data_IF_808531052023
#
_entry.id   IF_808531052023
#
_cell.length_a   1.000
_cell.length_b   1.000
_cell.length_c   1.000
_cell.angle_alpha   90.00
_cell.angle_beta   90.00
_cell.angle_gamma   90.00
#
_symmetry.space_group_name_H-M   'P 1'
#
loop_
_entity.id
_entity.type
_entity.pdbx_description
1 polymer ?
#
# COMPACT_ATOMS: atom_id res chain seq x y z
N UNK A 1 9.86 -15.09 -15.84
CA UNK A 1 10.64 -16.24 -14.94
C UNK A 1 9.45 -17.41 -14.73
N UNK A 2 10.09 -18.74 -13.80
CA UNK A 2 8.79 -19.68 -13.36
C UNK A 2 9.04 -19.71 -12.35
N UNK A 3 7.14 -19.43 -12.05
CA UNK A 3 6.61 -19.32 -10.57
C UNK A 3 7.49 -20.02 -9.53
N UNK A 4 8.00 -19.98 -8.60
CA UNK A 4 8.51 -20.35 -7.63
C UNK A 4 7.43 -21.22 -7.00
N UNK A 5 6.90 -22.47 -7.03
CA UNK A 5 5.85 -23.19 -6.59
C UNK A 5 6.50 -24.26 -4.95
N UNK A 6 5.66 -23.51 -3.79
CA UNK A 6 5.95 -24.23 -2.21
C UNK A 6 4.87 -24.85 -2.16
N UNK A 7 5.12 -26.41 -1.52
CA UNK A 7 3.91 -27.00 -0.83
C UNK A 7 3.41 -26.21 0.69
N UNK A 8 1.94 -26.82 1.07
CA UNK A 8 1.04 -26.35 1.64
C UNK A 8 2.18 -26.74 3.11
N UNK A 9 2.35 -27.94 3.10
CA UNK A 9 2.64 -28.33 4.41
C UNK A 9 4.15 -27.47 4.81
N UNK A 10 4.85 -27.11 3.76
CA UNK A 10 6.17 -25.94 3.54
C UNK A 10 5.80 -24.73 4.31
N UNK A 11 4.82 -23.66 3.54
CA UNK A 11 4.53 -22.64 3.58
C UNK A 11 3.93 -22.75 5.61
N UNK A 12 3.14 -23.75 6.01
CA UNK A 12 2.25 -24.02 7.28
C UNK A 12 3.79 -23.86 8.23
N UNK A 13 4.56 -24.81 8.24
CA UNK A 13 6.13 -24.87 8.91
C UNK A 13 6.45 -23.13 9.16
N UNK A 14 6.91 -22.26 7.88
CA UNK A 14 6.69 -21.32 8.03
C UNK A 14 5.96 -20.21 8.32
N UNK A 15 5.05 -20.27 8.41
CA UNK A 15 4.04 -19.72 9.16
C UNK A 15 4.35 -19.66 10.49
N UNK A 16 4.45 -20.92 11.15
CA UNK A 16 4.34 -21.45 12.60
C UNK A 16 5.66 -21.34 13.10
N UNK A 17 6.89 -20.82 12.27
CA UNK A 17 8.39 -20.18 12.45
C UNK A 17 8.00 -18.53 12.70
N UNK A 18 7.41 -17.90 11.89
CA UNK A 18 6.67 -16.71 12.25
C UNK A 18 5.94 -16.21 13.05
N UNK A 19 4.41 -17.06 13.41
CA UNK A 19 3.74 -17.26 14.36
C UNK A 19 4.41 -16.97 15.69
N UNK A 20 5.30 -18.14 16.13
CA UNK A 20 5.86 -18.26 17.29
C UNK A 20 7.26 -16.80 17.62
N UNK A 21 7.34 -16.08 16.23
CA UNK A 21 8.35 -14.72 16.64
C UNK A 21 7.88 -13.70 16.68
N UNK A 22 6.42 -13.67 16.72
CA UNK A 22 5.54 -12.84 17.23
C UNK A 22 4.65 -12.62 18.52
N UNK A 23 4.64 -11.46 18.97
CA UNK A 23 4.43 -11.87 20.32
C UNK A 23 2.83 -12.49 20.35
N UNK A 24 2.47 -13.03 20.81
CA UNK A 24 0.69 -14.39 21.26
C UNK A 24 -0.17 -13.23 21.66
N UNK A 25 -0.01 -11.79 21.60
CA UNK A 25 -1.27 -10.70 21.25
C UNK A 25 -1.24 -10.08 20.50
N UNK A 26 -0.64 -9.94 19.34
CA UNK A 26 -0.56 -9.03 18.03
C UNK A 26 -1.68 -9.26 17.28
N UNK A 27 -2.74 -8.40 17.06
CA UNK A 27 -3.47 -8.53 16.24
C UNK A 27 -2.95 -7.46 15.08
N UNK A 28 -2.99 -8.26 13.45
CA UNK A 28 -2.68 -7.81 12.11
C UNK A 28 -3.62 -7.80 11.11
N UNK A 29 -5.02 -8.27 11.69
CA UNK A 29 -6.46 -8.44 11.10
C UNK A 29 -7.40 -8.88 11.46
N UNK A 30 -8.68 -8.36 11.51
CA UNK A 30 -9.59 -8.66 12.75
C UNK A 30 -10.75 -9.86 12.31
N UNK A 31 -10.48 -10.49 11.07
CA UNK A 31 -11.01 -11.56 10.71
C UNK A 31 -10.33 -12.28 10.13
N UNK A 32 -10.62 -13.62 9.83
CA UNK A 32 -10.27 -14.96 9.08
C UNK A 32 -9.09 -15.65 9.56
N UNK A 33 -8.58 -16.66 9.13
CA UNK A 33 -7.55 -18.05 9.89
C UNK A 33 -5.99 -17.08 9.97
N UNK A 34 -5.46 -17.07 11.25
CA UNK A 34 -4.37 -16.39 11.25
C UNK A 34 -3.21 -17.37 10.11
N UNK A 35 -3.18 -18.18 10.31
CA UNK A 35 -1.93 -19.21 9.78
C UNK A 35 -2.09 -18.57 7.88
N UNK A 36 -3.30 -18.45 7.33
CA UNK A 36 -3.86 -18.19 6.28
C UNK A 36 -3.20 -16.69 5.61
N UNK A 37 -3.26 -16.14 6.73
CA UNK A 37 -3.19 -14.32 6.99
C UNK A 37 -1.79 -14.34 6.76
N UNK A 38 -1.26 -15.50 7.69
CA UNK A 38 0.58 -15.05 8.12
C UNK A 38 1.40 -15.81 6.68
N UNK A 39 0.57 -17.00 6.30
CA UNK A 39 1.33 -17.16 4.56
C UNK A 39 0.91 -15.99 3.71
N UNK A 40 -0.04 -15.23 3.46
CA UNK A 40 -0.28 -14.47 2.72
C UNK A 40 1.06 -13.43 2.44
N UNK A 41 1.38 -13.01 3.88
CA UNK A 41 2.51 -11.91 4.26
C UNK A 41 4.10 -12.91 3.34
N UNK A 42 3.82 -14.29 3.84
CA UNK A 42 4.75 -14.87 3.55
C UNK A 42 5.03 -15.11 1.87
N UNK A 43 4.51 -15.15 1.58
CA UNK A 43 4.31 -14.84 -0.11
C UNK A 43 4.83 -13.41 -0.95
N UNK A 44 4.28 -12.58 0.25
CA UNK A 44 4.60 -10.90 -0.40
C UNK A 44 6.06 -10.63 -0.17
N UNK A 45 6.81 -11.66 0.47
CA UNK A 45 8.07 -11.14 1.30
C UNK A 45 9.14 -12.72 1.18
N UNK A 46 9.29 -13.44 -0.12
CA UNK A 46 9.87 -14.38 -0.35
C UNK A 46 10.04 -15.74 0.23
N UNK A 47 8.89 -15.82 0.98
CA UNK A 47 8.48 -16.68 2.00
C UNK A 47 9.87 -16.52 3.14
N UNK A 48 10.54 -15.47 3.36
CA UNK A 48 11.04 -15.03 4.37
C UNK A 48 10.76 -14.63 5.77
N UNK A 49 10.90 -15.67 6.98
CA UNK A 49 10.19 -15.44 8.21
C UNK A 49 10.62 -14.24 8.83
N UNK A 50 11.88 -14.03 8.29
CA UNK A 50 12.37 -12.49 9.14
C UNK A 50 11.40 -10.58 8.36
N UNK A 51 11.85 -11.34 7.33
CA UNK A 51 11.26 -10.29 6.65
C UNK A 51 9.38 -10.20 6.32
N UNK A 52 8.75 -11.57 7.08
CA UNK A 52 7.41 -11.38 7.07
C UNK A 52 7.29 -10.82 8.67
N UNK A 53 7.91 -11.25 9.94
CA UNK A 53 7.94 -10.87 11.22
C UNK A 53 7.53 -9.13 10.86
N UNK A 54 8.57 -8.51 10.30
CA UNK A 54 8.73 -6.95 10.32
C UNK A 54 7.42 -6.72 9.66
N UNK A 55 7.12 -6.94 8.66
CA UNK A 55 5.60 -6.72 8.17
C UNK A 55 4.69 -7.09 8.84
N UNK A 56 4.27 -7.55 9.23
CA UNK A 56 3.19 -7.94 10.41
C UNK A 56 3.03 -6.47 11.88
N UNK A 57 4.50 -6.74 12.17
CA UNK A 57 4.41 -5.32 12.71
C UNK A 57 4.16 -4.26 12.02
N UNK A 58 4.34 -4.10 11.47
CA UNK A 58 4.12 -2.79 10.73
C UNK A 58 2.66 -2.82 10.09
N UNK A 59 1.66 -3.62 9.92
CA UNK A 59 0.45 -3.65 9.34
C UNK A 59 -0.15 -3.83 10.91
N UNK A 60 0.66 -4.59 12.13
CA UNK A 60 -0.36 -3.98 13.64
C UNK A 60 -0.31 -2.50 14.02
N UNK A 61 0.51 -2.15 13.65
CA UNK A 61 0.81 -0.30 13.79
C UNK A 61 -0.01 0.56 12.95
N UNK A 62 0.25 -0.07 11.42
CA UNK A 62 -0.66 0.75 10.60
C UNK A 62 -2.32 0.42 10.78
N UNK A 63 -3.04 -0.75 11.07
CA UNK A 63 -4.10 -0.68 11.96
C UNK A 63 -4.33 0.27 13.13
N UNK A 64 -3.39 0.09 13.85
CA UNK A 64 -3.53 0.71 15.23
C UNK A 64 -3.92 2.54 14.85
N UNK A 65 -3.31 3.02 14.13
CA UNK A 65 -3.13 3.92 13.76
C UNK A 65 -4.34 4.80 12.85
N UNK A 66 -4.71 3.94 11.79
CA UNK A 66 -6.06 4.23 11.16
C UNK A 66 -7.34 3.83 11.67
N UNK A 67 -7.62 3.32 13.14
CA UNK A 67 -8.49 2.58 13.91
C UNK A 67 -9.14 1.57 13.41
N UNK A 68 -8.58 0.83 12.38
CA UNK A 68 -8.88 0.15 11.62
C UNK A 68 -9.85 -1.09 12.06
N UNK A 69 -9.75 -1.65 13.40
CA UNK A 69 -10.70 -2.43 13.96
C UNK A 69 -12.17 -1.37 14.50
N UNK A 70 -11.90 -0.02 14.90
CA UNK A 70 -13.23 1.04 15.54
C UNK A 70 -14.22 0.74 13.96
N UNK A 71 -13.63 1.15 12.86
CA UNK A 71 -14.16 1.54 11.68
C UNK A 71 -15.83 0.42 11.15
N UNK A 72 -16.36 1.26 11.07
CA UNK A 72 -17.85 0.64 11.28
C UNK A 72 -18.74 1.09 9.50
N UNK A 73 -19.67 0.79 9.18
CA UNK A 73 -20.23 1.03 7.36
C UNK A 73 -20.61 2.41 7.73
N UNK A 74 -21.14 3.29 9.02
CA UNK A 74 -21.43 4.15 9.23
C UNK A 74 -20.15 5.31 8.40
N UNK A 75 -19.16 4.80 9.14
CA UNK A 75 -17.97 5.77 8.47
C UNK A 75 -17.94 5.82 7.71
N UNK A 76 -18.21 5.14 6.56
CA UNK A 76 -17.44 5.05 5.21
C UNK A 76 -18.64 4.97 4.59
N UNK A 77 -19.69 4.96 4.69
CA UNK A 77 -21.31 4.70 3.75
C UNK A 77 -20.94 5.91 2.53
N UNK A 78 -20.70 6.83 3.02
CA UNK A 78 -20.34 8.21 1.52
C UNK A 78 -19.92 7.65 0.55
N UNK A 79 -18.79 6.88 1.10
CA UNK A 79 -17.64 6.96 0.19
C UNK A 79 -18.50 5.37 -0.53
N UNK A 80 -18.78 4.34 0.11
CA UNK A 80 -19.80 3.67 -0.74
C UNK A 80 -20.35 4.07 -1.69
N UNK A 81 -21.87 4.95 -1.35
CA UNK A 81 -22.51 5.35 -2.25
C UNK A 81 -21.54 5.69 -3.71
N UNK A 82 -20.82 6.47 -3.49
CA UNK A 82 -20.10 6.54 -4.78
C UNK A 82 -19.50 5.81 -5.68
N UNK A 83 -19.06 4.66 -4.94
CA UNK A 83 -18.27 3.06 -5.75
C UNK A 83 -19.41 2.21 -5.63
N UNK A 84 -20.34 2.69 -4.95
CA UNK A 84 -21.97 0.97 -4.68
C UNK A 84 -21.14 -0.48 -4.98
N UNK A 85 -20.38 -0.38 -4.23
CA UNK A 85 -19.44 -1.67 -4.38
C UNK A 85 -19.90 -2.93 -2.91
N UNK A 86 -19.93 -4.28 -3.73
CA UNK A 86 -20.38 -5.13 -2.39
C UNK A 86 -20.21 -6.86 -2.93
N UNK A 87 -19.82 -7.56 -2.11
CA UNK A 87 -19.15 -9.35 -1.94
C UNK A 87 -21.22 -9.73 -2.54
N UNK A 88 -20.46 -10.33 -3.73
CA UNK A 88 -21.61 -11.77 -4.15
C UNK A 88 -21.50 -12.95 -4.13
N UNK A 89 -20.29 -13.65 -3.90
CA UNK A 89 -19.99 -14.71 -3.40
C UNK A 89 -18.93 -15.32 -3.21
N UNK A 90 -18.52 -16.50 -3.34
CA UNK A 90 -17.13 -16.96 -3.41
C UNK A 90 -16.89 -18.02 -4.17
N UNK A 91 -15.81 -17.96 -5.05
CA UNK A 91 -15.66 -19.14 -6.20
C UNK A 91 -14.82 -20.40 -5.86
N UNK A 92 -15.24 -21.74 -6.30
CA UNK A 92 -14.85 -22.87 -6.12
C UNK A 92 -13.84 -22.90 -5.78
N UNK A 93 -12.62 -22.01 -5.99
CA UNK A 93 -11.35 -22.44 -5.77
C UNK A 93 -11.16 -21.06 -4.45
N UNK A 94 -11.94 -20.54 -4.02
CA UNK A 94 -11.52 -19.74 -2.40
C UNK A 94 -11.37 -19.00 -2.73
N UNK A 95 -12.03 -18.16 -3.79
CA UNK A 95 -12.07 -16.54 -3.50
C UNK A 95 -13.51 -15.82 -3.86
N UNK A 96 -13.09 -14.64 -3.24
CA UNK A 96 -14.71 -13.91 -3.55
C UNK A 96 -14.81 -13.07 -4.57
N UNK A 97 -15.78 -12.66 -4.82
CA UNK A 97 -16.35 -12.02 -5.99
C UNK A 97 -17.14 -10.78 -5.62
N UNK A 98 -16.23 -9.88 -5.79
CA UNK A 98 -16.49 -8.18 -5.40
C UNK A 98 -17.01 -7.09 -6.79
N UNK A 99 -18.31 -6.58 -6.40
CA UNK A 99 -18.83 -5.78 -7.72
C UNK A 99 -18.73 -4.13 -6.83
N UNK A 100 -18.41 -3.74 -8.30
CA UNK A 100 -18.15 -2.51 -7.63
C UNK A 100 -18.93 -1.45 -9.42
N UNK A 101 -19.63 -0.56 -8.82
CA UNK A 101 -20.29 0.44 -9.90
C UNK A 101 -19.97 1.68 -9.59
N UNK A 102 -18.79 2.17 -10.58
CA UNK A 102 -17.78 3.21 -10.31
C UNK A 102 -19.04 4.55 -11.22
N UNK A 103 -18.88 5.04 -9.65
CA UNK A 103 -18.91 6.79 -10.25
C UNK A 103 -18.83 7.94 -10.10
N UNK A 104 -16.94 7.80 -9.63
CA UNK A 104 -16.39 8.35 -9.88
C UNK A 104 -15.97 9.89 -10.65
N UNK A 105 -16.59 10.95 -10.13
CA UNK A 105 -16.18 11.91 -11.26
C UNK A 105 -14.81 13.05 -10.58
N UNK A 106 -14.77 12.45 -9.33
CA UNK A 106 -13.60 13.78 -8.96
C UNK A 106 -12.77 12.68 -7.91
N UNK A 107 -11.44 13.18 -7.20
CA UNK A 107 -11.15 12.17 -6.70
C UNK A 107 -11.52 12.24 -5.27
N UNK A 108 -11.64 10.76 -4.38
CA UNK A 108 -11.64 11.02 -3.22
C UNK A 108 -10.61 11.46 -2.78
N UNK A 109 -11.35 11.78 -1.21
CA UNK A 109 -10.21 12.21 -0.20
C UNK A 109 -9.40 11.11 0.44
N UNK A 110 -8.57 11.29 0.32
CA UNK A 110 -6.86 10.17 0.93
C UNK A 110 -7.97 9.31 1.90
N UNK A 111 -8.39 10.01 2.87
CA UNK A 111 -8.69 10.07 4.31
C UNK A 111 -10.27 8.54 3.62
N UNK A 112 -11.14 9.03 3.18
CA UNK A 112 -11.76 8.15 2.74
C UNK A 112 -11.90 6.76 2.34
N UNK A 113 -10.60 7.46 0.89
CA UNK A 113 -10.21 5.87 0.11
C UNK A 113 -9.79 4.73 0.82
N UNK A 114 -8.62 5.71 2.08
CA UNK A 114 -8.18 4.50 2.78
C UNK A 114 -8.97 3.83 3.25
N UNK A 115 -10.08 4.29 4.34
CA UNK A 115 -10.88 3.88 5.57
C UNK A 115 -11.89 2.94 4.70
N UNK A 116 -12.59 3.38 3.63
CA UNK A 116 -13.09 2.40 2.72
C UNK A 116 -12.35 1.17 2.32
N UNK A 117 -10.97 1.63 1.83
CA UNK A 117 -10.18 0.00 1.81
C UNK A 117 -9.95 -0.82 2.74
N UNK A 118 -9.80 -0.16 4.11
CA UNK A 118 -9.33 -1.24 5.03
C UNK A 118 -10.67 -1.85 5.54
N UNK A 119 -12.03 -0.98 5.36
CA UNK A 119 -13.36 -1.81 5.78
C UNK A 119 -13.86 -2.92 4.57
N UNK A 120 -13.11 -2.85 3.22
CA UNK A 120 -13.71 -3.51 2.54
C UNK A 120 -12.54 -4.65 2.55
N UNK A 121 -11.49 -4.95 2.65
CA UNK A 121 -10.98 -5.85 2.94
C UNK A 121 -11.48 -6.98 4.35
N UNK A 122 -11.27 -6.13 5.04
CA UNK A 122 -11.73 -6.92 6.47
C UNK A 122 -13.11 -7.85 6.14
N UNK A 123 -14.18 -7.07 5.29
CA UNK A 123 -15.27 -7.53 5.17
C UNK A 123 -14.98 -8.58 3.99
N UNK A 124 -14.38 -8.44 3.29
CA UNK A 124 -14.05 -9.82 1.92
C UNK A 124 -13.30 -10.55 2.88
N UNK A 125 -12.12 -10.51 3.80
CA UNK A 125 -11.65 -11.50 4.61
C UNK A 125 -12.77 -12.22 5.27
N UNK A 126 -13.73 -11.73 5.99
CA UNK A 126 -14.71 -11.98 6.76
C UNK A 126 -15.52 -13.16 6.55
N UNK A 127 -15.98 -12.68 4.75
CA UNK A 127 -17.12 -13.55 4.29
C UNK A 127 -16.60 -14.54 3.34
N UNK A 128 -15.61 -14.34 3.30
CA UNK A 128 -14.19 -15.28 2.65
C UNK A 128 -13.77 -16.60 3.29
N UNK A 129 -13.53 -16.16 4.45
CA UNK A 129 -13.35 -17.00 6.01
C UNK A 129 -14.40 -18.16 5.67
N UNK A 130 -15.39 -16.99 6.10
CA UNK A 130 -17.39 -18.03 6.89
C UNK A 130 -17.68 -18.92 5.28
N UNK A 131 -17.48 -18.48 4.19
CA UNK A 131 -17.87 -19.07 3.06
C UNK A 131 -17.10 -20.22 2.69
N UNK A 132 -15.84 -19.94 2.85
CA UNK A 132 -15.06 -21.25 2.57
C UNK A 132 -14.75 -22.31 3.48
N UNK A 133 -15.53 -22.01 4.85
CA UNK A 133 -15.54 -22.87 5.91
C UNK A 133 -16.97 -23.47 6.00
N UNK A 134 -18.08 -22.87 5.51
CA UNK A 134 -19.06 -23.66 5.11
C UNK A 134 -19.34 -24.53 3.85
N UNK A 135 -18.49 -24.08 2.76
CA UNK A 135 -18.46 -25.01 1.16
C UNK A 135 -16.84 -26.37 1.75
N UNK A 136 -16.71 -26.02 3.13
CA UNK A 136 -15.58 -27.08 3.19
C UNK A 136 -14.14 -27.15 2.34
N UNK A 137 -13.91 -26.05 1.69
CA UNK A 137 -13.08 -25.48 1.03
C UNK A 137 -12.01 -24.46 1.49
N UNK A 138 -10.72 -24.77 1.09
CA UNK A 138 -9.37 -23.98 1.23
C UNK A 138 -9.73 -22.52 0.30
N UNK A 139 -9.62 -21.16 1.08
CA UNK A 139 -9.33 -19.63 0.90
C UNK A 139 -8.35 -19.82 0.49
N UNK A 140 -7.87 -19.28 -0.67
CA UNK A 140 -6.79 -19.27 -1.93
C UNK A 140 -5.71 -17.90 -1.17
N UNK A 141 -4.99 -18.57 -0.73
CA UNK A 141 -3.84 -17.87 0.35
C UNK A 141 -3.03 -16.88 -1.15
N UNK A 142 -3.26 -16.81 -2.25
CA UNK A 142 -3.00 -15.58 -3.55
C UNK A 142 -4.22 -15.55 -4.53
N UNK A 143 -4.85 -13.91 -4.75
CA UNK A 143 -5.51 -13.32 -5.01
C UNK A 143 -6.90 -13.24 -4.75
N UNK A 144 -7.29 -13.80 -3.78
CA UNK A 144 -8.32 -14.51 -2.71
C UNK A 144 -9.33 -13.26 -3.39
N UNK A 145 -9.25 -12.39 -4.01
CA UNK A 145 -10.36 -11.52 -4.52
C UNK A 145 -10.64 -11.42 -5.85
N UNK A 146 -11.95 -11.70 -6.42
CA UNK A 146 -12.05 -11.01 -7.87
C UNK A 146 -12.97 -10.06 -7.97
N UNK A 147 -12.22 -8.19 -8.20
CA UNK A 147 -12.90 -7.57 -8.24
C UNK A 147 -13.57 -7.49 -10.18
N UNK A 148 -14.89 -7.19 -9.81
CA UNK A 148 -15.81 -6.79 -11.05
C UNK A 148 -16.05 -5.71 -11.16
N UNK A 149 -15.45 -4.50 -11.52
CA UNK A 149 -15.57 -3.00 -11.71
C UNK A 149 -16.61 -2.30 -12.82
N UNK A 150 -17.99 -1.71 -13.12
CA UNK A 150 -18.01 -1.41 -13.80
C UNK A 150 -17.72 0.24 -14.11
N UNK A 151 -17.10 1.01 -15.30
CA UNK A 151 -15.59 1.86 -15.39
C UNK A 151 -16.60 2.78 -16.35
N UNK A 152 -17.83 2.35 -17.09
CA UNK A 152 -18.79 3.38 -17.70
C UNK A 152 -18.76 4.91 -17.76
N UNK A 153 -18.73 5.19 -16.16
CA UNK A 153 -19.02 6.47 -15.71
C UNK A 153 -18.04 7.12 -15.03
N UNK A 154 -16.85 6.19 -15.12
CA UNK A 154 -15.86 6.47 -14.45
C UNK A 154 -15.38 7.90 -15.03
N UNK A 155 -15.00 9.33 -14.42
CA UNK A 155 -14.07 9.93 -14.91
C UNK A 155 -12.64 10.14 -15.07
N UNK A 156 -12.15 11.06 -15.98
CA UNK A 156 -10.73 10.60 -16.10
C UNK A 156 -10.08 11.81 -14.57
N UNK A 157 -10.88 12.60 -14.22
CA UNK A 157 -10.46 13.92 -13.67
C UNK A 157 -10.75 13.02 -12.25
N UNK A 158 -11.03 11.85 -11.87
CA UNK A 158 -10.67 11.12 -10.53
C UNK A 158 -9.48 10.10 -10.54
N UNK A 159 -9.28 10.37 -11.19
CA UNK A 159 -7.76 10.09 -10.95
C UNK A 159 -6.63 10.71 -11.08
N UNK A 160 -6.43 11.12 -9.76
CA UNK A 160 -4.89 11.84 -9.26
C UNK A 160 -4.11 11.23 -8.70
N UNK A 161 -2.42 12.06 -8.44
CA UNK A 161 -1.22 11.38 -8.27
C UNK A 161 -1.13 10.61 -7.26
N UNK A 162 -1.87 11.36 -6.04
CA UNK A 162 -1.74 11.16 -4.62
C UNK A 162 -2.31 9.49 -4.33
N UNK A 163 -3.51 9.08 -5.10
CA UNK A 163 -4.28 7.90 -4.89
C UNK A 163 -3.50 6.87 -5.65
N UNK A 164 -2.46 7.40 -6.30
CA UNK A 164 -1.53 6.38 -7.15
C UNK A 164 -0.08 5.77 -6.19
N UNK A 165 0.32 6.65 -5.13
CA UNK A 165 0.81 6.62 -4.42
C UNK A 165 0.56 5.77 -3.09
N UNK A 166 -0.92 5.91 -2.77
CA UNK A 166 -1.10 5.59 -1.64
C UNK A 166 -2.08 4.06 -1.84
N UNK A 167 -2.60 3.77 -2.87
CA UNK A 167 -2.97 2.45 -3.48
C UNK A 167 -2.14 1.44 -3.89
N UNK A 168 -1.04 1.70 -4.10
CA UNK A 168 0.27 0.38 -4.55
C UNK A 168 0.90 0.70 -3.01
N UNK A 169 1.40 1.28 -2.57
CA UNK A 169 1.70 0.81 -1.33
C UNK A 169 1.20 0.77 0.06
N UNK A 170 0.13 0.36 -0.15
CA UNK A 170 -1.18 0.26 0.93
C UNK A 170 -1.08 -0.98 0.78
N UNK A 171 -1.63 -1.55 -0.27
CA UNK A 171 -2.56 -2.28 -1.09
C UNK A 171 -1.56 -3.51 -0.75
N UNK A 172 -0.09 -3.43 -1.67
CA UNK A 172 0.74 -4.17 -1.59
C UNK A 172 1.35 -4.34 -0.21
N UNK A 173 1.63 -3.81 1.09
CA UNK A 173 2.15 -3.79 1.95
C UNK A 173 1.44 -4.57 3.34
N UNK A 174 -0.24 -3.62 3.26
CA UNK A 174 -1.34 -3.81 4.50
C UNK A 174 -1.68 -5.20 4.24
N UNK A 175 -2.20 -5.38 2.93
CA UNK A 175 -2.95 -6.12 2.10
C UNK A 175 -2.28 -7.07 1.49
N UNK A 176 -1.51 -8.06 1.88
CA UNK A 176 -0.67 -8.84 0.93
C UNK A 176 -1.24 -10.07 0.24
N UNK A 177 -0.86 -10.37 -0.69
CA UNK A 177 -1.93 -11.24 -1.81
C UNK A 177 -3.51 -11.00 -2.19
N UNK A 178 -3.61 -10.17 -1.75
CA UNK A 178 -4.69 -9.38 -2.38
C UNK A 178 -4.64 -9.02 -3.73
N UNK A 179 -3.87 -8.50 -4.13
CA UNK A 179 -2.86 -8.34 -5.67
C UNK A 179 -1.47 -8.68 -5.74
N UNK A 180 -1.54 -9.84 -5.82
CA UNK A 180 0.25 -10.47 -5.05
C UNK A 180 1.21 -9.95 -6.30
N UNK A 181 2.73 -9.13 -6.24
CA UNK A 181 3.26 -8.61 -6.97
C UNK A 181 4.58 -9.94 -7.37
N UNK A 182 4.51 -10.96 -6.24
CA UNK A 182 5.34 -12.00 -6.76
C UNK A 182 5.00 -13.05 -7.23
N UNK A 183 5.79 -14.10 -8.03
CA UNK A 183 5.76 -15.45 -8.52
C UNK A 183 5.37 -16.69 -7.80
N UNK A 184 5.08 -16.44 -6.47
CA UNK A 184 5.12 -17.89 -5.61
C UNK A 184 3.78 -18.15 -5.68
N UNK A 185 4.04 -19.22 -5.42
CA UNK A 185 2.63 -20.42 -5.42
C UNK A 185 2.69 -20.86 -4.68
N UNK A 186 1.46 -21.35 -3.69
CA UNK A 186 1.35 -22.22 -2.75
C UNK A 186 0.78 -23.67 -3.11
N UNK A 187 1.23 -24.93 -3.93
CA UNK A 187 0.43 -25.60 -4.40
C UNK A 187 0.86 -26.73 -4.26
N UNK A 188 0.40 -28.35 -4.04
CA UNK A 188 0.88 -29.80 -3.33
C UNK A 188 1.56 -29.85 -4.77
N UNK A 189 1.47 -29.72 -6.08
CA UNK A 189 2.09 -30.11 -7.45
C UNK A 189 3.14 -29.49 -7.88
N UNK A 190 4.27 -29.40 -7.46
CA UNK A 190 5.80 -28.68 -7.65
C UNK A 190 5.60 -28.14 -9.23
N UNK A 191 5.19 -29.08 -9.96
CA UNK A 191 4.97 -28.43 -11.40
C UNK A 191 3.58 -27.55 -11.94
N UNK A 192 2.91 -26.89 -10.74
CA UNK A 192 2.10 -25.56 -10.68
C UNK A 192 2.77 -25.24 -11.54
N UNK A 193 1.92 -24.52 -12.58
CA UNK A 193 2.40 -22.91 -13.87
C UNK A 193 0.69 -22.50 -13.47
N UNK A 194 0.64 -21.49 -12.93
CA UNK A 194 -0.47 -20.66 -12.96
C UNK A 194 -1.15 -20.04 -14.45
N UNK A 195 -2.45 -20.04 -14.63
CA UNK A 195 -2.65 -19.65 -16.10
C UNK A 195 -2.74 -17.75 -16.52
N UNK A 196 -2.05 -17.14 -16.85
CA UNK A 196 -2.74 -16.02 -16.83
C UNK A 196 -3.46 -15.83 -18.17
N UNK A 197 -4.60 -16.05 -18.30
CA UNK A 197 -5.42 -15.75 -19.28
C UNK A 197 -6.68 -15.28 -19.21
N UNK A 198 -7.84 -14.36 -19.93
CA UNK A 198 -8.83 -13.44 -19.34
C UNK A 198 -10.01 -14.73 -18.00
N UNK A 199 -9.40 -15.95 -17.75
CA UNK A 199 -10.55 -16.74 -17.10
C UNK A 199 -9.96 -17.07 -15.94
N UNK A 200 -8.63 -16.51 -15.70
CA UNK A 200 -8.22 -16.04 -14.51
C UNK A 200 -7.25 -14.91 -13.71
N UNK A 201 -8.04 -13.89 -14.19
CA UNK A 201 -7.82 -12.61 -14.12
C UNK A 201 -8.76 -12.62 -12.90
N UNK A 202 -7.85 -11.17 -11.87
CA UNK A 202 -8.20 -11.09 -10.87
C UNK A 202 -9.40 -9.71 -11.24
N UNK A 203 -9.06 -8.80 -11.84
CA UNK A 203 -9.60 -7.83 -12.21
C UNK A 203 -10.20 -7.77 -13.37
N UNK A 204 -11.70 -7.15 -13.03
CA UNK A 204 -12.52 -7.18 -14.33
C UNK A 204 -12.92 -5.40 -15.04
N UNK A 205 -12.66 -4.92 -15.29
CA UNK A 205 -13.24 -3.13 -15.24
C UNK A 205 -13.82 -3.12 -17.03
N UNK A 206 -15.04 -3.18 -16.51
CA UNK A 206 -16.61 -3.63 -17.54
C UNK A 206 -16.44 -2.18 -17.89
N UNK A 207 -16.94 -1.69 -19.46
CA UNK A 207 -17.64 -0.76 -20.11
C UNK A 207 -16.34 0.18 -20.91
N UNK A 208 -15.00 0.11 -20.00
CA UNK A 208 -14.17 0.81 -20.00
C UNK A 208 -13.91 1.50 -21.22
N UNK A 209 -14.22 3.15 -20.88
CA UNK A 209 -13.83 4.44 -21.63
C UNK A 209 -12.34 3.57 -22.29
N UNK A 210 -12.39 4.42 -24.04
CA UNK A 210 -10.73 3.73 -24.50
C UNK A 210 -10.24 4.67 -24.31
N UNK A 211 -10.26 5.88 -23.56
CA UNK A 211 -9.23 6.90 -23.28
C UNK A 211 -7.83 6.17 -21.92
N UNK A 212 -8.93 5.56 -21.17
CA UNK A 212 -8.51 4.77 -19.66
C UNK A 212 -7.90 3.28 -20.26
N UNK A 213 -8.76 2.31 -21.44
CA UNK A 213 -7.46 1.08 -21.79
C UNK A 213 -6.41 2.17 -22.32
N UNK A 214 -6.21 3.41 -22.94
CA UNK A 214 -4.93 3.48 -23.37
C UNK A 214 -3.96 4.69 -22.34
N UNK A 215 -4.41 4.42 -21.46
CA UNK A 215 -3.77 4.89 -20.34
C UNK A 215 -2.95 4.07 -19.39
N UNK A 216 -4.20 2.95 -18.97
CA UNK A 216 -3.16 1.42 -18.44
C UNK A 216 -1.95 1.02 -19.23
N UNK A 217 -2.59 0.76 -20.33
CA UNK A 217 -1.24 -0.01 -21.27
C UNK A 217 -0.10 1.33 -21.35
N UNK A 218 -0.09 2.56 -20.98
CA UNK A 218 1.20 3.31 -20.44
C UNK A 218 1.79 3.01 -18.88
N UNK A 219 0.69 2.93 -18.05
CA UNK A 219 0.66 2.49 -16.91
C UNK A 219 1.07 1.40 -16.39
N UNK A 220 0.58 0.24 -17.14
CA UNK A 220 1.71 -1.21 -16.92
C UNK A 220 3.04 -1.72 -17.43
N UNK A 221 3.75 -0.48 -17.43
CA UNK A 221 4.88 -0.48 -17.98
C UNK A 221 6.14 -0.13 -17.00
N UNK A 222 5.17 0.59 -15.82
CA UNK A 222 5.83 0.77 -14.23
C UNK A 222 5.13 -0.03 -13.16
N UNK A 223 4.40 -0.76 -13.37
CA UNK A 223 3.82 -1.88 -12.90
C UNK A 223 4.28 -3.09 -12.61
N UNK A 224 4.55 -4.04 -11.38
CA UNK A 224 4.82 -5.69 -11.30
C UNK A 224 4.36 -5.61 -12.28
N UNK A 225 4.90 -6.59 -13.39
CA UNK A 225 4.87 -7.22 -14.79
C UNK A 225 3.61 -8.77 -14.32
N UNK A 226 3.16 -8.83 -13.32
CA UNK A 226 2.18 -10.01 -12.26
C UNK A 226 1.05 -9.41 -12.99
N UNK A 227 0.80 -7.87 -12.51
CA UNK A 227 -0.71 -7.11 -12.57
C UNK A 227 -1.04 -6.34 -14.25
N UNK A 228 -0.30 -6.46 -14.93
CA UNK A 228 -0.28 -6.60 -16.48
C UNK A 228 -1.10 -7.74 -17.09
N UNK A 229 -1.38 -8.74 -16.34
CA UNK A 229 -2.17 -9.95 -16.94
C UNK A 229 -3.14 -10.15 -15.96
N UNK A 230 -3.23 -9.92 -14.96
CA UNK A 230 -4.04 -9.77 -13.71
C UNK A 230 -5.43 -8.87 -13.94
N UNK A 231 -5.52 -7.84 -15.05
CA UNK A 231 -6.15 -6.74 -14.72
C UNK A 231 -6.78 -6.70 -16.44
N UNK A 232 -7.59 -6.98 -16.15
CA UNK A 232 -8.82 -7.10 -17.87
C UNK A 232 -9.44 -5.72 -17.72
N UNK A 233 -9.21 -4.81 -18.91
CA UNK A 233 -9.96 -4.23 -19.64
C UNK A 233 -10.93 -3.71 -20.58
N UNK A 234 -11.82 -4.07 -20.31
CA UNK A 234 -13.24 -4.63 -21.50
C UNK A 234 -13.89 -3.54 -21.90
N UNK A 235 -14.03 -3.64 -23.01
CA UNK A 235 -14.95 -2.36 -23.56
C UNK A 235 -16.91 -3.06 -23.75
N UNK A 236 -17.04 -4.01 -23.13
CA UNK A 236 -18.09 -4.88 -22.71
C UNK A 236 -18.57 -5.10 -21.39
N UNK A 237 -19.60 -5.64 -21.05
CA UNK A 237 -19.96 -6.44 -19.54
C UNK A 237 -19.61 -7.99 -19.75
N UNK A 238 -19.51 -8.55 -20.74
CA UNK A 238 -19.01 -9.71 -20.72
C UNK A 238 -17.99 -9.98 -19.69
N UNK A 239 -18.55 -11.26 -18.93
CA UNK A 239 -18.03 -11.70 -17.63
C UNK A 239 -17.01 -13.36 -17.98
N UNK A 240 -15.90 -13.94 -17.65
CA UNK A 240 -15.70 -14.90 -17.92
C UNK A 240 -16.67 -16.29 -17.61
N UNK A 241 -16.50 -17.41 -17.94
CA UNK A 241 -17.27 -18.41 -17.93
C UNK A 241 -16.85 -18.86 -16.06
N UNK A 242 -15.55 -18.68 -15.77
CA UNK A 242 -14.78 -19.11 -14.32
C UNK A 242 -15.49 -18.53 -13.57
N UNK A 243 -16.39 -17.25 -13.63
CA UNK A 243 -17.09 -16.51 -12.22
C UNK A 243 -18.60 -17.53 -12.37
N UNK A 244 -19.10 -18.03 -11.58
CA UNK A 244 -20.38 -18.64 -11.53
C UNK A 244 -21.39 -17.51 -11.71
N UNK A 245 -21.98 -17.85 -12.25
CA UNK A 245 -23.44 -17.22 -12.79
C UNK A 245 -23.93 -16.82 -11.27
N UNK A 246 -24.46 -17.39 -10.34
CA UNK A 246 -25.02 -17.42 -9.29
C UNK A 246 -23.70 -15.73 -7.82
N UNK A 247 -22.64 -15.76 -8.63
CA UNK A 247 -21.91 -14.57 -7.75
C UNK A 247 -21.81 -13.36 -8.78
N UNK A 248 -22.67 -13.62 -10.11
CA UNK A 248 -23.01 -12.54 -11.03
C UNK A 248 -24.15 -11.65 -11.01
N UNK A 249 -24.25 -10.31 -10.45
CA UNK A 249 -25.35 -9.62 -10.74
C UNK A 249 -26.76 -9.75 -11.73
N UNK A 250 -27.84 -10.11 -11.80
CA UNK A 250 -28.51 -9.66 -13.03
C UNK A 250 -28.32 -8.69 -13.78
N UNK A 251 -28.17 -7.77 -13.33
CA UNK A 251 -27.65 -6.47 -14.42
C UNK A 251 -26.24 -6.97 -15.52
N UNK A 252 -25.86 -7.87 -14.66
CA UNK A 252 -24.27 -8.49 -15.74
C UNK A 252 -24.79 -9.62 -16.06
N UNK A 253 -25.93 -10.26 -16.74
CA UNK A 253 -26.18 -11.65 -17.10
C UNK A 253 -26.26 -12.86 -16.04
N UNK A 254 -25.70 -12.60 -14.88
CA UNK A 254 -25.96 -13.45 -13.56
C UNK A 254 -26.98 -13.48 -13.27
N UNK A 255 -27.06 -14.65 -12.08
CA UNK A 255 -28.42 -14.99 -11.25
C UNK A 255 -28.48 -14.59 -9.92
N UNK A 256 -27.21 -13.57 -9.54
CA UNK A 256 -27.09 -13.16 -7.98
C UNK A 256 -28.20 -12.22 -7.57
N UNK A 257 -29.15 -12.27 -6.34
CA UNK A 257 -30.25 -11.43 -6.15
C UNK A 257 -30.22 -10.41 -5.21
N UNK A 258 -28.75 -10.75 -4.56
CA UNK A 258 -28.66 -9.18 -3.45
C UNK A 258 -28.09 -7.92 -4.40
N UNK A 259 -28.52 -7.12 -3.72
CA UNK A 259 -27.87 -5.66 -3.72
C UNK A 259 -27.60 -4.86 -3.03
N UNK A 260 -26.57 -3.69 -3.22
CA UNK A 260 -25.87 -2.85 -2.18
C UNK A 260 -26.41 -2.54 -0.77
N UNK A 261 -28.08 -2.00 -1.24
CA UNK A 261 -28.53 -1.60 -0.32
C UNK A 261 -28.82 -2.94 0.65
N UNK A 262 -28.98 -4.15 0.56
CA UNK A 262 -29.05 -5.20 1.21
C UNK A 262 -27.84 -5.27 2.09
N UNK A 263 -26.88 -5.25 1.28
CA UNK A 263 -25.68 -5.79 1.73
C UNK A 263 -24.89 -4.50 3.40
N UNK A 264 -25.69 -3.34 2.76
CA UNK A 264 -24.96 -2.04 3.45
C UNK A 264 -26.07 -1.92 4.94
N UNK A 265 -27.54 -2.77 5.03
CA UNK A 265 -28.31 -2.92 6.09
C UNK A 265 -27.79 -4.38 6.87
N UNK A 266 -26.77 -5.45 6.23
CA UNK A 266 -26.37 -6.33 7.27
C UNK A 266 -24.65 -6.35 7.58
N UNK A 267 -24.25 -5.01 6.93
CA UNK A 267 -23.19 -4.27 7.48
C UNK A 267 -23.53 -3.44 8.73
N UNK A 268 -24.26 -2.41 8.62
CA UNK A 268 -24.81 -1.94 9.64
C UNK A 268 -25.43 -2.73 10.94
N UNK A 269 -26.29 -4.19 10.66
CA UNK A 269 -26.88 -4.45 11.62
C UNK A 269 -25.68 -5.39 11.99
N UNK A 270 -24.57 -6.01 11.71
CA UNK A 270 -23.57 -6.64 12.17
C UNK A 270 -22.94 -5.50 12.78
N UNK A 271 -22.46 -4.06 12.69
CA UNK A 271 -21.64 -3.40 13.17
C UNK A 271 -22.39 -2.52 14.81
N UNK A 272 -23.80 -2.68 14.33
CA UNK A 272 -24.60 -2.42 15.69
C UNK A 272 -24.77 -0.66 15.36
N UNK A 273 -24.65 -0.08 14.35
CA UNK A 273 -24.90 1.03 13.99
C UNK A 273 -26.14 1.45 13.33
N UNK A 274 -25.98 3.10 13.15
CA UNK A 274 -27.40 3.36 12.20
C UNK A 274 -26.96 3.79 10.81
N UNK A 275 -27.34 3.94 9.36
CA UNK A 275 -26.49 4.00 8.19
C UNK A 275 -27.33 5.76 8.24
N UNK A 276 -27.93 6.29 9.51
CA UNK A 276 -28.31 7.66 9.20
C UNK A 276 -27.31 8.09 10.45
N UNK A 277 -26.56 7.69 11.15
CA UNK A 277 -25.22 8.17 11.81
C UNK A 277 -24.19 8.97 11.19
N UNK A 278 -23.75 10.16 11.46
CA UNK A 278 -22.67 10.51 10.93
C UNK A 278 -21.38 10.26 10.46
N UNK A 279 -20.92 10.06 9.61
CA UNK A 279 -19.17 9.40 9.61
C UNK A 279 -18.90 10.23 11.05
N UNK A 280 -17.65 9.19 11.26
CA UNK A 280 -16.88 9.87 12.82
C UNK A 280 -15.55 10.62 12.06
N UNK A 281 -15.11 11.60 12.57
CA UNK A 281 -13.53 11.33 12.47
C UNK A 281 -12.57 10.44 12.88
N UNK A 282 -11.99 9.56 12.71
CA UNK A 282 -11.32 8.54 12.83
C UNK A 282 -9.75 8.93 12.88
N UNK A 283 -9.59 9.11 11.70
CA UNK A 283 -7.70 9.53 11.59
C UNK A 283 -7.62 10.88 12.16
N UNK A 284 -5.94 10.80 12.76
CA UNK A 284 -5.71 11.79 13.07
C UNK A 284 -4.53 12.57 12.13
N UNK A 285 -4.64 13.23 11.81
CA UNK A 285 -4.20 14.84 10.83
C UNK A 285 -2.77 14.48 10.50
N UNK A 286 -1.60 13.71 11.18
CA UNK A 286 -0.64 13.42 11.36
C UNK A 286 -0.45 11.62 10.55
N UNK A 287 -1.11 10.99 10.39
CA UNK A 287 -1.66 9.93 9.70
C UNK A 287 -1.81 10.05 7.69
N UNK A 288 -2.62 11.28 8.02
CA UNK A 288 -2.95 11.83 6.77
C UNK A 288 -1.51 12.46 6.46
N UNK A 289 -0.74 13.04 6.76
CA UNK A 289 -0.14 13.67 6.32
C UNK A 289 1.14 13.13 6.05
N UNK A 290 1.27 11.76 6.11
CA UNK A 290 2.20 10.44 5.64
C UNK A 290 1.94 10.97 3.98
N UNK A 291 0.85 11.22 3.62
CA UNK A 291 0.42 10.90 2.39
C UNK A 291 0.63 12.62 1.49
N UNK A 292 1.36 13.31 2.06
CA UNK A 292 2.03 14.66 1.38
C UNK A 292 0.00 16.05 1.97
N UNK A 293 -0.81 15.40 2.66
CA UNK A 293 -1.66 16.02 2.91
C UNK A 293 -1.47 17.23 4.22
N UNK A 294 -0.38 17.58 4.33
CA UNK A 294 0.29 18.69 5.20
C UNK A 294 -0.94 20.19 4.89
N UNK A 295 -1.57 20.27 6.13
CA UNK A 295 -2.21 21.36 6.85
C UNK A 295 -1.75 22.66 6.21
N UNK A 296 -1.47 22.74 5.02
CA UNK A 296 -1.21 23.72 3.70
C UNK A 296 -0.23 25.32 5.05
N UNK A 297 0.67 24.19 5.97
CA UNK A 297 1.88 25.11 6.64
C UNK A 297 2.94 24.83 5.73
N UNK A 298 3.66 26.35 6.36
CA UNK A 298 5.02 26.69 4.83
C UNK A 298 5.90 25.62 6.28
N UNK A 299 6.64 25.23 5.23
CA UNK A 299 7.94 24.39 5.26
C UNK A 299 8.74 24.58 6.38
N UNK A 300 8.79 25.91 6.83
CA UNK A 300 9.91 26.16 7.47
C UNK A 300 9.22 26.93 9.01
N UNK A 301 7.90 26.48 9.09
CA UNK A 301 6.50 27.31 9.93
C UNK A 301 5.56 25.82 10.98
N UNK A 302 6.41 24.59 10.19
CA UNK A 302 6.01 23.40 10.67
C UNK A 302 6.19 23.18 12.64
N UNK A 303 5.21 23.04 13.34
CA UNK A 303 5.84 22.75 14.51
C UNK A 303 7.04 21.92 15.40
N UNK A 304 7.17 21.74 16.36
CA UNK A 304 8.25 20.27 16.65
C UNK A 304 9.04 20.00 15.88
N UNK A 305 10.05 20.45 15.18
CA UNK A 305 11.00 19.94 14.00
C UNK A 305 12.20 19.64 15.06
N UNK A 306 13.05 18.38 14.91
CA UNK A 306 13.79 18.47 15.26
C UNK A 306 15.28 18.87 14.55
N UNK A 307 14.97 18.71 13.21
CA UNK A 307 16.24 18.91 12.06
C UNK A 307 15.56 19.35 11.03
N UNK A 308 15.84 20.52 10.12
CA UNK A 308 15.05 20.70 9.00
C UNK A 308 16.31 21.28 8.36
N UNK A 309 16.35 21.37 6.73
CA UNK A 309 17.59 21.68 6.20
C UNK A 309 17.68 20.94 4.35
N UNK A 310 18.03 21.58 3.72
CA UNK A 310 17.94 21.46 2.31
C UNK A 310 19.16 19.45 2.06
N UNK A 311 18.20 18.90 1.55
CA UNK A 311 18.97 17.37 1.11
C UNK A 311 18.69 17.09 -0.37
N UNK A 312 19.65 16.40 -1.06
CA UNK A 312 19.58 15.70 -2.24
C UNK A 312 18.93 14.47 -1.73
N UNK A 313 17.37 14.01 -2.99
CA UNK A 313 16.83 12.57 -2.70
C UNK A 313 16.90 12.55 -3.73
N UNK A 314 17.51 11.22 -4.33
CA UNK A 314 17.16 10.39 -5.54
C UNK A 314 15.95 9.81 -5.60
N UNK A 315 15.30 10.02 -7.14
CA UNK A 315 14.56 9.24 -7.68
C UNK A 315 14.89 7.63 -8.19
N UNK A 316 13.64 6.68 -8.07
CA UNK A 316 14.04 5.56 -8.23
C UNK A 316 14.25 5.18 -9.62
N UNK A 317 13.30 6.03 -10.13
CA UNK A 317 13.15 5.84 -11.90
C UNK A 317 14.51 6.90 -12.59
N UNK A 318 15.11 6.71 -13.07
CA UNK A 318 15.86 7.62 -13.52
C UNK A 318 17.14 7.90 -12.95
N UNK A 319 17.41 7.50 -11.72
CA UNK A 319 18.48 7.50 -10.53
C UNK A 319 18.51 9.32 -10.82
N UNK A 320 17.49 10.04 -10.97
CA UNK A 320 18.20 11.56 -10.81
C UNK A 320 17.76 11.68 -9.39
N UNK A 321 18.78 13.12 -9.04
CA UNK A 321 18.92 13.77 -7.82
C UNK A 321 17.81 15.38 -7.89
N UNK A 322 17.07 14.75 -6.77
CA UNK A 322 16.33 16.46 -6.14
C UNK A 322 16.75 17.28 -5.25
N UNK A 323 17.14 18.03 -5.22
CA UNK A 323 17.01 18.89 -4.28
C UNK A 323 15.70 19.29 -3.53
N UNK A 324 15.80 19.28 -2.36
CA UNK A 324 14.43 19.56 -1.49
C UNK A 324 14.71 20.03 0.17
N UNK A 325 13.83 20.59 0.25
CA UNK A 325 14.01 21.32 2.06
C UNK A 325 13.05 20.08 2.63
N UNK A 326 13.96 19.46 3.90
CA UNK A 326 13.42 18.51 4.52
C UNK A 326 13.13 18.84 6.21
N UNK A 327 12.18 18.60 6.57
CA UNK A 327 11.57 19.17 8.25
C UNK A 327 11.72 17.39 8.27
N UNK A 328 12.11 17.57 9.83
CA UNK A 328 11.99 15.85 10.36
C UNK A 328 11.21 16.51 11.81
N UNK A 329 10.36 15.58 12.32
CA UNK A 329 10.05 15.89 13.38
C UNK A 329 10.21 15.43 14.91
N UNK A 330 10.07 15.57 15.77
CA UNK A 330 9.77 15.00 17.16
C UNK A 330 9.03 13.47 17.19
N UNK A 331 7.81 13.06 16.51
CA UNK A 331 6.98 12.13 16.54
C UNK A 331 7.67 11.39 15.06
N UNK A 332 9.05 11.92 14.52
CA UNK A 332 9.23 10.71 13.31
C UNK A 332 8.42 10.43 12.37
N UNK A 333 7.98 12.09 11.58
CA UNK A 333 7.67 12.18 10.52
C UNK A 333 8.63 12.89 9.72
N UNK A 334 9.09 12.68 8.79
CA UNK A 334 10.10 13.40 7.63
C UNK A 334 9.49 13.94 6.53
N UNK A 335 9.35 14.81 6.35
CA UNK A 335 8.38 15.94 4.89
C UNK A 335 9.76 15.69 4.33
N UNK A 336 9.42 16.29 3.08
CA UNK A 336 10.35 17.18 1.98
C UNK A 336 9.46 18.12 1.24
N UNK A 337 9.80 18.92 0.60
CA UNK A 337 9.10 20.64 0.34
C UNK A 337 10.40 20.42 -0.73
N UNK A 338 9.44 21.44 -2.25
CA UNK A 338 10.18 22.22 -3.15
C UNK A 338 11.19 23.01 -3.06
N UNK A 339 10.42 24.26 -2.31
CA UNK A 339 11.08 25.10 -1.25
C UNK A 339 10.87 25.29 -0.28
N UNK A 340 11.41 26.42 0.60
CA UNK A 340 11.49 26.62 2.12
C UNK A 340 9.72 27.34 2.49
N UNK A 341 9.08 27.93 1.49
CA UNK A 341 8.15 28.35 1.52
C UNK A 341 6.65 28.00 0.78
N UNK A 342 6.93 26.43 1.00
CA UNK A 342 5.89 25.67 0.32
C UNK A 342 5.23 25.46 1.44
N UNK A 343 3.73 25.16 1.40
CA UNK A 343 2.79 24.94 2.11
C UNK A 343 2.36 23.19 1.18
N UNK A 344 2.94 22.56 0.87
CA UNK A 344 2.59 21.66 0.10
C UNK A 344 3.45 20.02 -0.25
N UNK A 345 3.65 19.77 0.96
CA UNK A 345 4.57 18.58 0.72
C UNK A 345 4.53 17.72 -0.40
N UNK A 346 5.60 17.11 -0.96
CA UNK A 346 5.78 16.54 -1.99
C UNK A 346 5.41 14.97 -1.47
N UNK A 347 6.00 14.84 -0.35
CA UNK A 347 5.58 13.44 0.22
C UNK A 347 5.96 13.96 2.07
N UNK A 348 5.25 12.71 3.02
CA UNK A 348 5.96 12.40 4.34
C UNK A 348 6.40 10.91 4.52
N UNK A 349 7.43 10.92 5.75
CA UNK A 349 7.51 9.70 6.02
C UNK A 349 7.55 9.36 7.10
N UNK A 350 6.99 8.35 7.66
CA UNK A 350 6.66 7.94 9.37
C UNK A 350 8.27 7.00 9.29
N UNK A 351 8.72 7.23 10.48
CA UNK A 351 10.06 6.65 10.82
C UNK A 351 10.15 5.53 11.69
N UNK A 352 8.73 4.90 11.87
CA UNK A 352 8.66 4.08 13.11
C UNK A 352 9.22 2.42 11.95
N UNK A 353 9.29 1.48 13.15
CA UNK A 353 9.41 -0.15 12.59
C UNK A 353 10.79 -0.15 11.44
N UNK A 354 12.09 0.39 11.71
CA UNK A 354 13.64 0.42 11.04
C UNK A 354 14.24 -0.88 11.53
N UNK A 355 13.90 -1.45 11.11
CA UNK A 355 15.33 -2.61 10.88
C UNK A 355 16.76 -2.01 11.94
N UNK A 356 16.46 -2.22 13.26
CA UNK A 356 18.17 -2.89 13.79
C UNK A 356 18.39 -4.23 13.11
N UNK A 357 19.13 -3.69 12.00
CA UNK A 357 20.93 -4.55 11.96
C UNK A 357 21.78 -3.41 11.63
N UNK A 358 22.53 -4.27 12.13
CA UNK A 358 24.20 -3.19 12.32
C UNK A 358 24.64 -3.10 10.70
N UNK A 359 24.66 -2.00 10.54
CA UNK A 359 25.08 -1.76 9.26
C UNK A 359 26.08 -0.45 9.30
N UNK A 360 26.61 -0.14 10.07
CA UNK A 360 27.66 0.83 10.45
C UNK A 360 28.85 -0.54 9.60
N UNK A 361 28.48 -0.44 8.53
CA UNK A 361 29.79 -0.40 7.47
C UNK A 361 29.43 0.69 6.36
N UNK A 362 28.75 2.18 6.67
CA UNK A 362 28.77 3.19 5.49
C UNK A 362 30.59 3.48 5.06
N UNK A 363 31.24 2.84 5.56
CA UNK A 363 32.35 2.82 4.31
C UNK A 363 33.16 1.93 3.39
N UNK A 364 32.24 0.74 3.74
CA UNK A 364 32.23 -0.52 2.48
C UNK A 364 30.99 -0.95 2.03
N UNK A 365 30.63 -0.76 0.71
CA UNK A 365 29.37 -1.48 0.25
C UNK A 365 28.78 -0.44 -0.31
N UNK A 366 28.89 0.30 -1.16
CA UNK A 366 28.68 1.12 -2.14
C UNK A 366 29.19 1.51 -3.08
N UNK A 367 30.30 1.09 -3.42
CA UNK A 367 31.36 1.36 -4.15
C UNK A 367 31.64 0.31 -5.35
N UNK A 368 30.21 -0.55 -5.41
CA UNK A 368 30.78 -1.53 -7.11
C UNK A 368 29.44 -1.28 -7.12
N UNK A 369 28.05 -1.03 -7.41
CA UNK A 369 26.93 -1.01 -7.95
C UNK A 369 26.58 0.43 -8.76
N UNK A 370 27.16 2.03 -8.35
CA UNK A 370 26.43 2.92 -8.41
C UNK A 370 27.07 3.80 -8.84
N UNK A 371 27.13 3.83 -10.41
CA UNK A 371 28.14 4.87 -10.57
C UNK A 371 27.08 6.28 -11.11
N UNK A 372 27.47 7.54 -9.83
CA UNK A 372 26.23 8.46 -10.12
C UNK A 372 27.13 9.92 -10.55
N UNK A 373 26.44 11.08 -10.94
CA UNK A 373 26.71 12.01 -11.59
C UNK A 373 26.52 13.08 -9.99
N UNK A 374 26.91 14.13 -10.41
CA UNK A 374 27.18 15.06 -9.19
C UNK A 374 26.18 16.24 -9.16
N UNK A 375 26.25 17.06 -8.08
CA UNK A 375 25.79 18.51 -7.96
C UNK A 375 26.58 19.84 -8.15
N UNK A 376 26.93 20.67 -8.98
CA UNK A 376 27.81 21.59 -8.65
C UNK A 376 28.27 22.14 -7.01
N UNK A 377 29.11 22.28 -6.67
CA UNK A 377 29.71 23.45 -5.19
C UNK A 377 28.85 24.24 -5.16
N UNK A 378 28.56 24.57 -4.39
CA UNK A 378 27.67 26.27 -4.09
C UNK A 378 29.24 26.80 -4.42
N UNK A 379 28.59 28.39 -5.14
CA UNK A 379 29.70 29.27 -5.42
C UNK A 379 29.84 30.06 -4.64
N UNK A 380 30.63 30.79 -4.06
CA UNK A 380 30.63 32.01 -3.17
C UNK A 380 29.68 33.46 -3.20
N UNK A 381 28.58 33.46 -2.15
CA UNK A 381 27.50 34.07 -2.37
C UNK A 381 26.76 33.41 -2.50
N UNK A 382 26.23 32.26 -2.73
CA UNK A 382 24.91 31.36 -3.25
C UNK A 382 24.52 30.79 -1.62
N UNK A 383 23.23 30.53 -1.62
CA UNK A 383 22.63 30.12 -0.44
C UNK A 383 22.03 28.85 -1.38
N UNK A 384 21.96 27.84 -0.25
CA UNK A 384 21.15 26.33 -1.27
C UNK A 384 19.66 26.79 -1.49
N UNK A 385 19.29 27.88 -1.18
CA UNK A 385 18.09 28.28 -1.70
C UNK A 385 17.53 28.72 -3.28
N UNK A 386 19.04 28.85 -3.99
CA UNK A 386 18.88 29.37 -4.94
C UNK A 386 20.11 29.11 -6.12
N UNK A 387 20.21 27.41 -5.67
CA UNK A 387 21.10 26.64 -6.63
C UNK A 387 21.13 25.99 -7.70
N UNK A 388 20.13 26.58 -8.31
CA UNK A 388 19.09 25.60 -9.78
C UNK A 388 19.31 24.19 -9.84
N UNK A 389 19.17 23.51 -11.06
CA UNK A 389 19.48 22.45 -11.42
C UNK A 389 20.58 21.71 -11.04
N UNK A 390 20.75 20.25 -11.40
CA UNK A 390 21.95 19.90 -11.39
C UNK A 390 23.13 19.93 -12.81
N UNK A 391 24.35 20.42 -12.42
CA UNK A 391 25.27 20.10 -13.71
C UNK A 391 26.28 19.61 -13.53
N UNK A 392 26.88 18.53 -14.72
CA UNK A 392 27.82 17.53 -14.68
C UNK A 392 28.96 17.75 -13.90
N UNK A 393 29.14 16.70 -13.21
CA UNK A 393 30.62 16.06 -13.10
C UNK A 393 31.70 15.97 -11.93
N UNK A 394 31.18 15.09 -11.02
CA UNK A 394 31.62 14.36 -9.92
C UNK A 394 30.91 13.57 -8.94
N UNK A 395 31.06 12.69 -7.87
CA UNK A 395 30.67 11.97 -7.05
C UNK A 395 29.69 12.57 -5.72
N UNK A 396 28.59 12.36 -5.34
CA UNK A 396 27.70 12.65 -3.76
C UNK A 396 28.31 11.87 -2.67
N UNK A 397 29.73 12.87 -2.12
CA UNK A 397 30.52 12.04 -1.24
C UNK A 397 29.83 11.29 -0.32
N UNK A 398 28.58 12.32 0.34
CA UNK A 398 27.98 11.94 1.08
C UNK A 398 27.03 12.22 2.09
N UNK A 399 26.37 10.84 1.62
CA UNK A 399 25.19 10.01 1.57
C UNK A 399 24.72 9.02 2.64
N UNK A 400 23.39 8.77 2.73
CA UNK A 400 22.97 7.34 3.56
C UNK A 400 21.27 6.83 3.02
N UNK A 401 21.13 5.55 3.47
CA UNK A 401 19.64 4.97 2.86
C UNK A 401 19.10 5.23 3.94
N UNK A 402 17.90 5.92 3.85
CA UNK A 402 16.85 5.19 4.82
C UNK A 402 16.10 4.23 4.32
N UNK A 403 16.06 2.78 4.72
CA UNK A 403 15.43 2.53 4.28
C UNK A 403 13.36 1.78 5.05
N UNK A 404 13.04 2.11 4.19
CA UNK A 404 11.51 2.35 4.62
C UNK A 404 10.89 1.09 4.16
N UNK A 405 10.29 0.39 4.91
CA UNK A 405 9.26 -1.14 3.99
C UNK A 405 8.93 -0.89 2.93
N UNK A 406 8.46 0.16 2.56
CA UNK A 406 8.23 0.16 0.75
C UNK A 406 9.54 0.32 0.04
N UNK A 407 10.52 1.32 0.04
CA UNK A 407 12.08 1.25 -0.11
C UNK A 407 13.15 2.07 0.37
N UNK A 408 14.19 1.64 -0.29
CA UNK A 408 15.25 2.03 0.01
C UNK A 408 14.80 3.71 0.06
N UNK A 409 15.00 4.96 0.51
CA UNK A 409 15.42 5.81 0.34
C UNK A 409 17.18 6.29 0.38
N UNK A 410 17.27 6.86 -0.80
CA UNK A 410 18.95 7.11 -0.94
C UNK A 410 18.74 8.98 -0.93
N UNK A 411 19.18 9.55 0.05
CA UNK A 411 19.77 10.46 0.22
C UNK A 411 21.15 11.25 0.44
N UNK A 412 21.59 12.30 -0.05
CA UNK A 412 23.11 13.12 0.02
C UNK A 412 22.96 14.37 0.65
N UNK A 413 23.94 14.90 1.28
CA UNK A 413 24.04 15.74 1.92
C UNK A 413 25.21 16.80 1.15
N UNK A 414 25.37 17.72 1.45
CA UNK A 414 26.72 18.39 0.79
C UNK A 414 28.06 18.44 1.34
N UNK A 415 28.10 18.64 2.99
CA UNK A 415 28.86 18.01 3.91
C UNK A 415 28.94 16.89 4.67
N UNK A 416 30.17 16.40 5.06
CA UNK A 416 30.28 15.73 6.68
C UNK A 416 29.40 16.20 7.71
N UNK A 417 29.24 17.31 7.83
CA UNK A 417 28.90 18.09 9.20
C UNK A 417 27.20 17.67 9.44
N UNK A 418 26.84 18.18 7.68
CA UNK A 418 25.17 17.91 7.72
C UNK A 418 24.78 16.84 7.53
N UNK A 419 25.39 15.55 7.12
CA UNK A 419 25.12 14.04 6.71
C UNK A 419 25.01 13.85 8.00
N UNK A 420 26.37 13.88 9.60
CA UNK A 420 26.51 13.35 10.75
C UNK A 420 25.18 14.44 11.82
N UNK A 421 24.76 15.35 11.72
CA UNK A 421 23.90 15.42 11.80
C UNK A 421 22.24 15.41 11.49
N UNK A 422 22.08 15.21 10.60
CA UNK A 422 21.02 14.56 9.94
C UNK A 422 20.87 12.95 10.47
N UNK A 423 22.23 12.17 10.41
CA UNK A 423 22.28 10.68 11.00
C UNK A 423 21.70 10.73 12.68
N UNK A 424 22.50 12.10 13.08
CA UNK A 424 22.24 11.58 14.58
C UNK A 424 20.57 11.67 15.02
N UNK A 425 19.53 12.69 14.34
CA UNK A 425 18.56 12.88 14.47
C UNK A 425 17.56 12.00 14.20
N UNK A 426 17.79 11.24 12.68
CA UNK A 426 17.44 10.35 12.28
C UNK A 426 17.43 9.20 13.32
N UNK A 427 18.63 8.99 14.18
CA UNK A 427 18.69 7.68 14.79
C UNK A 427 17.80 7.86 16.27
N UNK A 428 18.15 9.11 16.88
CA UNK A 428 17.60 9.53 17.57
C UNK A 428 16.08 9.23 17.73
N UNK A 429 15.00 10.06 16.80
CA UNK A 429 13.93 9.97 16.61
C UNK A 429 13.48 8.83 16.25
N UNK A 430 14.15 7.49 15.43
CA UNK A 430 13.54 6.55 15.06
C UNK A 430 13.68 5.73 16.39
N UNK A 431 14.76 5.78 17.50
CA UNK A 431 14.54 5.53 18.56
C UNK A 431 13.35 5.16 19.65
N UNK A 432 12.99 6.13 19.68
CA UNK A 432 11.77 6.91 19.97
C UNK A 432 10.96 6.48 20.03
N UNK A 433 10.14 6.95 18.52
CA UNK A 433 9.44 6.06 17.89
C UNK A 433 9.16 4.67 18.06
N UNK A 434 10.28 3.91 18.11
CA UNK A 434 10.34 2.67 18.27
C UNK A 434 9.84 1.94 19.68
N UNK A 435 10.27 2.90 20.81
CA UNK A 435 9.89 2.79 21.63
C UNK A 435 8.72 2.48 22.08
N UNK A 436 7.96 3.67 21.43
CA UNK A 436 6.58 3.89 21.46
C UNK A 436 5.63 2.86 20.72
N UNK A 437 6.23 2.96 19.22
CA UNK A 437 5.52 1.39 19.35
C UNK A 437 5.42 0.35 19.32
N UNK A 438 6.43 -0.43 20.53
CA UNK A 438 6.22 -1.30 21.32
C UNK A 438 5.44 -1.61 22.32
N UNK A 439 4.87 0.01 22.94
CA UNK A 439 4.43 -0.12 23.77
C UNK A 439 2.62 -0.29 23.48
N UNK A 440 3.09 -0.26 22.26
CA UNK A 440 1.48 -0.29 21.49
C UNK A 440 1.13 -1.86 20.95
N UNK A 441 2.13 -2.48 20.20
CA UNK A 441 1.87 -3.76 19.88
C UNK A 441 1.82 -4.18 21.42
#
# INVERSE_FOLDING_TARGET
MAPRVVSPKEAKELADQVNRALPSSILFYRYGDRTTQIIRFLIENDMDVAKTVVAIKQTALFRKYWHADEITIADVKNAFEEWQCYPTGVTKDGRMVWYVDCFMTKPPKMEDFMLVTIYMVDDIQKRLYEACKALGIQEAYKDYCIIVSDTARTSMSAFNTEMKKAGMDVFVRHFPAFMSSTDIEVNENPAYAPSYDYDHSSFYNLNTPFLLRSIWKLCTLFMPARWAYMVQLLGSDTLPASIPSSCIPKKYGGSFEGSFEAWMQDCASVNGCSLDDPPRQLVDQRVLDQFGQNNGMIATEIPDQVISGWMWKRTNVGHRWHHYYFVLLKDGLLYYFKDVNDTDAQNGFMLENYLKREGIASLTIASNVLHFTNPPLLAAGQSEATRGAEQKGEAHKYWFIVRTPSRDYVFACNSVEQRSQWMFFLNKVIGEANKKAELVL
#
